data_IF_294060445678
#
_entry.id   IF_294060445678
#
_cell.length_a   1.000
_cell.length_b   1.000
_cell.length_c   1.000
_cell.angle_alpha   90.00
_cell.angle_beta   90.00
_cell.angle_gamma   90.00
#
_symmetry.space_group_name_H-M   'P 1'
#
loop_
_entity.id
_entity.type
_entity.pdbx_description
1 polymer ?
#
# COMPACT_ATOMS: atom_id res chain seq x y z
N UNK A 1 -11.13 -11.93 31.20
CA UNK A 1 -11.89 -12.70 30.17
C UNK A 1 -11.06 -13.23 28.80
N UNK A 2 -10.39 -14.03 28.66
CA UNK A 2 -9.98 -14.73 27.58
C UNK A 2 -10.87 -14.99 26.03
N UNK A 3 -10.32 -13.88 25.54
CA UNK A 3 -11.48 -13.73 24.15
C UNK A 3 -10.98 -15.37 23.13
N UNK A 4 -11.54 -15.68 22.45
CA UNK A 4 -10.88 -16.93 21.95
C UNK A 4 -10.37 -16.34 20.57
N UNK A 5 -9.53 -17.09 19.98
CA UNK A 5 -8.53 -16.69 19.13
C UNK A 5 -9.44 -16.15 18.00
N UNK A 6 -10.56 -16.44 17.52
CA UNK A 6 -11.63 -15.89 15.97
C UNK A 6 -12.25 -14.97 16.68
N UNK A 7 -12.19 -14.13 17.95
CA UNK A 7 -12.57 -13.00 18.52
C UNK A 7 -11.40 -11.85 18.33
N UNK A 8 -10.24 -12.34 18.44
CA UNK A 8 -9.21 -11.80 18.46
C UNK A 8 -8.78 -11.54 17.32
N UNK A 9 -9.00 -12.24 16.40
CA UNK A 9 -8.59 -11.71 14.74
C UNK A 9 -9.97 -10.80 13.88
N UNK A 10 -11.11 -11.18 14.37
CA UNK A 10 -11.99 -10.11 14.24
C UNK A 10 -12.11 -8.98 14.57
N UNK A 11 -11.26 -8.48 16.12
CA UNK A 11 -11.15 -7.44 16.79
C UNK A 11 -9.84 -6.87 15.86
N UNK A 12 -8.88 -7.32 15.86
CA UNK A 12 -7.51 -7.20 15.20
C UNK A 12 -8.30 -6.67 13.55
N UNK A 13 -9.04 -7.57 13.00
CA UNK A 13 -9.76 -7.08 11.43
C UNK A 13 -10.32 -5.91 11.93
N UNK A 14 -11.21 -5.69 12.71
CA UNK A 14 -11.67 -4.40 12.79
C UNK A 14 -11.26 -3.21 13.38
N UNK A 15 -10.07 -3.25 14.03
CA UNK A 15 -8.96 -2.39 14.63
C UNK A 15 -8.67 -1.39 13.15
N UNK A 16 -8.32 -2.63 12.45
CA UNK A 16 -6.97 -2.14 11.27
C UNK A 16 -7.98 -1.59 10.18
N UNK A 17 -9.40 -2.19 10.18
CA UNK A 17 -10.48 -1.23 8.95
C UNK A 17 -10.74 0.23 9.47
N UNK A 18 -10.74 0.43 10.94
CA UNK A 18 -11.07 1.38 11.22
C UNK A 18 -10.23 2.65 11.10
N UNK A 19 -8.42 2.23 10.93
CA UNK A 19 -7.35 3.48 11.16
C UNK A 19 -7.02 3.24 9.67
N UNK A 20 -7.84 2.15 8.95
CA UNK A 20 -7.30 2.55 7.31
C UNK A 20 -8.20 3.55 6.64
N UNK A 21 -9.55 3.58 7.40
CA UNK A 21 -10.41 4.26 6.26
C UNK A 21 -10.11 5.39 5.53
N UNK A 22 -9.39 6.32 6.52
CA UNK A 22 -9.38 7.56 5.86
C UNK A 22 -8.20 8.28 4.78
N UNK A 23 -7.30 7.33 4.70
CA UNK A 23 -5.83 6.97 4.23
C UNK A 23 -5.83 7.29 2.48
N UNK A 24 -7.35 7.67 1.84
CA UNK A 24 -6.91 7.92 0.92
C UNK A 24 -6.43 7.08 -0.29
N UNK A 25 -6.18 5.65 -0.68
CA UNK A 25 -5.48 4.84 -0.60
C UNK A 25 -6.80 4.69 -2.13
N UNK A 26 -7.79 4.72 -1.83
CA UNK A 26 -8.72 4.85 -3.37
C UNK A 26 -8.26 6.19 -4.75
N UNK A 27 -7.63 7.05 -3.73
CA UNK A 27 -7.34 8.47 -5.03
C UNK A 27 -6.48 8.07 -6.13
N UNK A 28 -5.46 6.74 -5.78
CA UNK A 28 -3.98 6.72 -5.98
C UNK A 28 -3.91 5.61 -6.51
N UNK A 29 -2.76 5.19 -7.54
CA UNK A 29 -2.44 3.75 -8.46
C UNK A 29 -1.44 3.55 -7.30
N UNK A 30 -1.79 2.97 -6.08
CA UNK A 30 -1.17 2.40 -5.13
C UNK A 30 -0.20 0.45 -5.86
N UNK A 31 -0.56 0.34 -6.42
CA UNK A 31 -0.41 -0.74 -7.09
C UNK A 31 1.45 -0.79 -8.18
N UNK A 32 1.27 0.31 -8.47
CA UNK A 32 2.10 0.99 -9.13
C UNK A 32 3.16 1.51 -8.11
N UNK A 33 3.45 1.70 -7.30
CA UNK A 33 4.26 1.63 -6.04
C UNK A 33 4.75 0.62 -5.40
N UNK A 34 3.55 -0.33 -5.50
CA UNK A 34 3.72 -1.68 -5.01
C UNK A 34 4.87 -2.27 -6.05
N UNK A 35 4.63 -2.40 -7.16
CA UNK A 35 5.24 -3.09 -8.03
C UNK A 35 6.68 -2.56 -8.16
N UNK A 36 6.98 -1.24 -8.25
CA UNK A 36 7.95 -1.00 -7.71
C UNK A 36 9.17 -1.24 -6.48
N UNK A 37 8.33 -0.98 -5.35
CA UNK A 37 9.14 -1.52 -3.77
C UNK A 37 9.16 -2.25 -4.07
N UNK A 38 8.01 -3.77 -3.95
CA UNK A 38 7.72 -4.78 -3.82
C UNK A 38 8.04 -6.04 -4.77
N UNK A 39 7.77 -5.54 -6.06
CA UNK A 39 7.84 -6.30 -7.34
C UNK A 39 8.82 -6.26 -8.66
N UNK A 40 9.36 -5.22 -8.92
CA UNK A 40 10.41 -4.45 -9.67
C UNK A 40 12.12 -5.57 -9.82
N UNK A 41 12.18 -5.00 -8.36
CA UNK A 41 13.41 -5.53 -7.65
C UNK A 41 13.25 -6.22 -6.75
N UNK A 42 12.33 -7.11 -6.13
CA UNK A 42 12.33 -7.05 -4.77
C UNK A 42 13.44 -7.70 -4.47
N UNK A 43 14.02 -7.33 -3.51
CA UNK A 43 14.93 -7.69 -2.68
C UNK A 43 16.35 -7.30 -3.26
N UNK A 44 16.79 -6.93 -4.42
CA UNK A 44 18.08 -7.09 -4.82
C UNK A 44 18.56 -5.60 -4.77
N UNK A 45 19.29 -5.02 -4.19
CA UNK A 45 19.87 -3.41 -4.16
C UNK A 45 21.03 -3.32 -5.03
N UNK A 46 20.84 -2.68 -6.22
CA UNK A 46 22.25 -2.40 -6.72
C UNK A 46 22.71 -1.20 -6.47
N UNK A 47 23.73 -1.14 -5.56
CA UNK A 47 24.37 -0.04 -5.29
C UNK A 47 25.13 0.61 -6.21
N UNK A 48 24.36 1.63 -6.98
CA UNK A 48 25.05 2.28 -8.15
C UNK A 48 25.56 3.84 -7.21
N UNK A 49 26.84 4.42 -7.12
CA UNK A 49 27.16 5.81 -6.86
C UNK A 49 25.90 6.71 -7.34
N UNK A 50 25.89 6.27 -8.32
CA UNK A 50 24.98 7.87 -9.23
C UNK A 50 23.09 7.79 -8.73
N UNK A 51 22.72 6.61 -8.61
CA UNK A 51 21.28 6.18 -8.61
C UNK A 51 21.03 5.20 -7.15
N UNK A 52 20.80 5.48 -6.28
CA UNK A 52 20.50 4.35 -4.82
C UNK A 52 19.25 4.17 -5.43
N UNK A 53 19.12 2.60 -5.35
CA UNK A 53 17.39 2.40 -5.55
C UNK A 53 17.12 2.59 -3.88
N UNK A 54 17.79 2.47 -3.21
CA UNK A 54 16.77 2.88 -1.71
C UNK A 54 16.60 4.45 -1.49
N UNK A 55 15.84 4.50 -0.89
CA UNK A 55 15.55 6.65 -0.61
C UNK A 55 15.06 6.72 -1.33
N UNK A 56 15.03 6.79 -3.04
CA UNK A 56 14.03 7.30 -4.30
C UNK A 56 13.05 7.63 -3.66
N UNK A 57 12.25 9.00 -3.85
CA UNK A 57 10.95 9.29 -3.51
C UNK A 57 10.11 9.81 -4.74
N UNK A 58 9.20 9.26 -5.12
CA UNK A 58 8.42 9.42 -5.99
C UNK A 58 7.10 10.11 -5.91
N UNK A 59 6.11 10.81 -6.31
CA UNK A 59 4.98 11.06 -6.22
C UNK A 59 4.02 10.03 -6.68
N UNK A 60 2.63 10.05 -5.69
CA UNK A 60 2.08 9.41 -6.62
C UNK A 60 0.79 9.72 -7.38
N UNK A 61 0.19 8.65 -8.34
CA UNK A 61 -0.10 9.40 -9.64
C UNK A 61 -1.84 9.12 -9.35
N UNK A 62 -2.91 10.49 -9.48
CA UNK A 62 -4.15 9.98 -9.06
C UNK A 62 -4.71 9.61 -10.24
N UNK A 63 -5.73 8.65 -9.58
CA UNK A 63 -6.25 7.41 -9.82
C UNK A 63 -7.81 7.93 -10.43
N UNK A 64 -7.93 7.90 -12.26
CA UNK A 64 -8.99 8.63 -12.40
C UNK A 64 -10.18 8.01 -11.70
N UNK A 65 -11.35 8.18 -11.71
CA UNK A 65 -12.87 8.22 -11.34
C UNK A 65 -13.67 7.08 -12.68
N UNK A 66 -14.03 6.03 -12.47
CA UNK A 66 -14.80 5.10 -13.08
C UNK A 66 -15.35 6.01 -14.24
N UNK A 67 -15.81 5.46 -15.19
CA UNK A 67 -16.36 6.12 -16.64
C UNK A 67 -18.21 5.63 -16.26
N UNK A 68 -18.56 6.72 -15.96
CA UNK A 68 -20.30 6.60 -15.55
C UNK A 68 -21.01 6.20 -16.86
N UNK A 69 -21.40 5.23 -17.36
CA UNK A 69 -22.41 4.95 -18.51
C UNK A 69 -22.95 5.49 -18.65
N UNK A 70 -23.92 6.46 -19.26
CA UNK A 70 -25.33 6.81 -19.72
C UNK A 70 -26.72 5.60 -20.00
#
# INVERSE_FOLDING_TARGET
MNLNENEREQEIKNLMEKDSKYEGRDRYFLDVDRMINEGMAGGTIINREDNPQIGEARSFEKEEPPLELE
#
